data_IF_536727923094
#
_entry.id   IF_536727923094
#
_cell.length_a   1.000
_cell.length_b   1.000
_cell.length_c   1.000
_cell.angle_alpha   90.00
_cell.angle_beta   90.00
_cell.angle_gamma   90.00
#
_symmetry.space_group_name_H-M   'P 1'
#
loop_
_entity.id
_entity.type
_entity.pdbx_description
1 polymer ?
#
# COMPACT_ATOMS: atom_id res chain seq x y z
N UNK A 1 4.17 -20.00 -11.55
CA UNK A 1 4.12 -18.77 -10.63
C UNK A 1 5.22 -19.53 -9.39
N UNK A 2 5.32 -20.11 -8.70
CA UNK A 2 6.24 -19.82 -7.75
C UNK A 2 7.38 -19.63 -8.42
N UNK A 3 8.47 -20.16 -9.26
CA UNK A 3 9.28 -19.36 -10.31
C UNK A 3 9.09 -18.05 -10.64
N UNK A 4 8.18 -17.52 -10.91
CA UNK A 4 7.69 -16.01 -10.90
C UNK A 4 8.02 -14.90 -9.61
N UNK A 5 7.41 -15.75 -8.80
CA UNK A 5 7.43 -15.37 -7.62
C UNK A 5 9.03 -14.74 -6.79
N UNK A 6 9.76 -15.98 -6.82
CA UNK A 6 11.12 -16.09 -6.18
C UNK A 6 12.04 -15.53 -7.30
N UNK A 7 11.30 -14.99 -8.40
CA UNK A 7 12.71 -13.94 -9.00
C UNK A 7 11.85 -12.06 -8.81
N UNK A 8 10.68 -12.27 -8.28
CA UNK A 8 10.25 -10.88 -7.98
C UNK A 8 11.20 -10.38 -6.33
N UNK A 9 10.85 -8.74 -6.62
CA UNK A 9 11.81 -8.42 -5.30
C UNK A 9 10.34 -8.36 -4.29
N UNK A 10 11.26 -8.59 -3.25
CA UNK A 10 10.09 -9.34 -1.84
C UNK A 10 10.47 -7.97 -0.73
N UNK A 11 9.87 -8.42 0.55
CA UNK A 11 10.29 -7.77 1.90
C UNK A 11 9.75 -8.43 3.55
N UNK A 12 10.19 -7.68 4.02
CA UNK A 12 8.86 -8.09 5.31
C UNK A 12 8.15 -6.84 5.71
N UNK A 13 7.78 -6.16 5.22
CA UNK A 13 7.29 -5.15 5.67
C UNK A 13 5.82 -5.40 5.90
N UNK A 14 5.08 -4.49 5.97
CA UNK A 14 3.62 -4.73 6.62
C UNK A 14 3.22 -3.76 5.39
N UNK A 15 1.52 -4.22 4.68
CA UNK A 15 0.83 -3.53 3.67
C UNK A 15 -0.44 -3.64 3.81
N UNK A 16 -0.58 -2.47 3.94
CA UNK A 16 -2.62 -2.32 4.12
C UNK A 16 -2.90 -2.38 2.78
N UNK A 17 -3.72 -3.48 2.33
CA UNK A 17 -4.98 -3.11 0.98
C UNK A 17 -5.86 -2.90 1.24
N UNK A 18 -6.46 -1.79 0.45
CA UNK A 18 -7.69 -1.32 1.11
C UNK A 18 -8.33 -1.34 -0.67
N UNK A 19 -9.60 -2.32 -1.01
CA UNK A 19 -9.82 -2.85 -2.17
C UNK A 19 -11.18 -3.43 -2.04
N UNK A 20 -12.42 -3.04 -2.32
CA UNK A 20 -13.28 -3.98 -2.19
C UNK A 20 -13.42 -4.96 -3.15
N UNK A 21 -12.32 -5.06 -3.72
CA UNK A 21 -12.69 -6.42 -5.04
C UNK A 21 -12.12 -8.03 -4.25
N UNK A 22 -13.15 -8.41 -3.98
CA UNK A 22 -12.57 -9.39 -3.19
C UNK A 22 -11.66 -10.70 -4.20
N UNK A 23 -11.61 -10.69 -5.46
CA UNK A 23 -11.10 -11.39 -5.93
C UNK A 23 -9.90 -10.74 -5.97
N UNK A 24 -9.70 -9.91 -6.45
CA UNK A 24 -8.10 -9.45 -6.50
C UNK A 24 -7.58 -9.28 -4.95
N UNK A 25 -8.23 -9.48 -3.67
CA UNK A 25 -7.79 -9.81 -2.57
C UNK A 25 -7.19 -10.51 -2.61
N UNK A 26 -7.84 -11.96 -3.13
CA UNK A 26 -7.08 -13.57 -2.65
C UNK A 26 -5.81 -13.33 -3.68
N UNK A 27 -5.54 -12.98 -4.41
CA UNK A 27 -4.32 -12.97 -5.80
C UNK A 27 -3.26 -12.45 -5.19
N UNK A 28 -3.84 -11.01 -5.03
CA UNK A 28 -2.95 -10.28 -4.00
C UNK A 28 -2.03 -10.44 -2.32
N UNK A 29 -2.81 -10.61 -2.12
CA UNK A 29 -2.53 -10.87 -0.74
C UNK A 29 -1.57 -12.49 -0.39
N UNK A 30 -2.42 -13.46 -1.39
CA UNK A 30 -1.35 -14.55 -1.43
C UNK A 30 -0.01 -14.10 -1.70
N UNK A 31 0.10 -13.72 -3.15
CA UNK A 31 1.35 -13.21 -3.80
C UNK A 31 1.93 -12.34 -2.85
N UNK A 32 1.82 -11.50 -2.46
CA UNK A 32 2.26 -10.27 -1.42
C UNK A 32 3.24 -11.16 -0.20
N UNK A 33 2.01 -12.42 0.41
CA UNK A 33 2.48 -13.28 1.80
C UNK A 33 3.59 -14.05 1.23
N UNK A 34 3.92 -14.68 -0.10
CA UNK A 34 4.94 -15.55 -0.35
C UNK A 34 5.56 -14.43 -0.97
N UNK A 35 5.85 -13.32 -1.05
CA UNK A 35 6.90 -12.34 -1.45
C UNK A 35 7.74 -12.08 0.22
N UNK A 36 7.44 -12.37 0.93
CA UNK A 36 7.74 -12.47 2.97
C UNK A 36 6.92 -11.48 3.65
N UNK A 37 5.82 -10.15 3.04
CA UNK A 37 4.98 -9.76 3.50
C UNK A 37 3.92 -9.85 4.22
N UNK A 38 3.83 -8.62 5.59
CA UNK A 38 2.54 -9.17 5.94
C UNK A 38 1.69 -7.86 5.36
N UNK A 39 0.30 -9.04 5.16
CA UNK A 39 -0.80 -7.88 4.94
C UNK A 39 -2.17 -7.99 5.46
N UNK A 40 -2.63 -6.70 5.57
CA UNK A 40 -3.89 -6.05 6.62
C UNK A 40 -4.53 -5.55 4.80
N UNK A 41 -6.10 -6.49 5.82
CA UNK A 41 -7.01 -5.44 4.48
C UNK A 41 -7.92 -4.73 5.11
N UNK A 42 -8.49 -3.68 4.36
CA UNK A 42 -9.91 -2.90 4.42
C UNK A 42 -10.39 -3.19 3.49
N UNK A 43 -12.11 -3.42 3.14
CA UNK A 43 -12.82 -3.16 2.37
C UNK A 43 -13.50 -1.70 2.20
N UNK A 44 -13.45 -1.06 2.65
CA UNK A 44 -13.37 0.41 2.40
C UNK A 44 -12.58 1.44 2.69
N UNK A 45 -12.75 2.46 3.00
CA UNK A 45 -11.85 3.58 3.04
C UNK A 45 -12.06 4.02 4.71
N UNK A 46 -13.43 3.87 5.34
CA UNK A 46 -13.93 3.79 7.20
C UNK A 46 -12.98 3.18 7.40
N UNK A 47 -12.54 1.71 7.47
CA UNK A 47 -12.01 0.68 7.93
C UNK A 47 -10.65 0.80 7.74
N UNK A 48 -10.46 1.20 6.55
CA UNK A 48 -8.59 1.39 6.50
C UNK A 48 -7.74 3.23 7.42
N UNK A 49 -9.06 3.62 7.65
CA UNK A 49 -8.76 5.11 8.34
C UNK A 49 -8.35 4.12 10.01
N UNK A 50 -9.48 3.57 10.43
CA UNK A 50 -9.27 3.02 11.76
C UNK A 50 -8.01 1.55 11.89
N UNK A 51 -7.78 1.42 10.89
CA UNK A 51 -7.00 -0.11 10.72
C UNK A 51 -5.36 0.80 11.11
N UNK A 52 -5.72 1.72 9.93
CA UNK A 52 -3.61 2.78 10.11
C UNK A 52 -4.06 3.45 11.27
N UNK A 53 -5.01 3.80 12.07
CA UNK A 53 -5.00 4.32 13.29
C UNK A 53 -4.52 3.81 14.36
N UNK A 54 -5.03 2.78 14.28
CA UNK A 54 -4.52 1.13 15.56
C UNK A 54 -3.53 1.17 15.73
N UNK A 55 -2.28 1.17 14.02
CA UNK A 55 -0.71 0.79 13.66
C UNK A 55 -0.13 1.40 12.70
N UNK A 56 -0.27 3.18 13.57
CA UNK A 56 0.76 3.87 12.76
C UNK A 56 2.08 3.52 11.94
N UNK A 57 2.69 2.72 13.47
CA UNK A 57 4.28 2.47 13.14
C UNK A 57 4.43 0.75 12.45
N UNK A 58 3.45 0.38 12.45
CA UNK A 58 3.47 -1.40 12.27
C UNK A 58 3.04 -1.13 10.17
N UNK A 59 2.19 -0.37 9.92
CA UNK A 59 1.56 -0.25 8.31
C UNK A 59 2.92 0.61 7.64
N UNK A 60 3.68 0.05 6.99
CA UNK A 60 4.63 0.18 6.35
C UNK A 60 4.71 1.10 4.86
N UNK A 61 3.14 0.35 4.24
CA UNK A 61 2.57 0.79 2.97
C UNK A 61 1.51 0.54 2.79
N UNK A 62 0.43 1.57 1.99
CA UNK A 62 -0.82 1.42 2.04
C UNK A 62 -0.64 1.34 0.29
N UNK A 63 -1.98 0.10 0.18
CA UNK A 63 -2.17 0.01 -1.57
C UNK A 63 -3.53 0.34 -1.62
N UNK A 64 -4.00 1.78 -2.08
CA UNK A 64 -5.19 2.11 -1.92
C UNK A 64 -6.16 2.27 -3.38
N UNK A 65 -7.23 1.61 -2.86
CA UNK A 65 -8.20 2.13 -4.32
C UNK A 65 -8.66 2.89 -4.81
N UNK A 66 -8.97 3.94 -5.29
CA UNK A 66 -9.50 5.18 -5.73
C UNK A 66 -10.97 5.03 -5.41
N UNK A 67 -11.67 4.31 -6.37
CA UNK A 67 -12.68 3.97 -6.32
C UNK A 67 -13.34 2.83 -5.72
N UNK A 68 -14.09 3.27 -4.11
CA UNK A 68 -14.32 2.41 -3.37
C UNK A 68 -15.68 3.10 -3.07
N UNK A 69 -16.42 2.19 -2.41
CA UNK A 69 -17.85 2.89 -1.44
C UNK A 69 -17.44 3.36 0.30
N UNK A 70 -18.25 3.72 0.64
CA UNK A 70 -18.10 4.31 2.02
C UNK A 70 -16.39 4.77 2.52
N UNK A 71 -16.54 6.45 2.34
CA UNK A 71 -15.15 6.67 2.07
C UNK A 71 -14.24 6.75 1.03
N UNK A 72 -14.41 7.38 -0.06
CA UNK A 72 -13.58 6.68 -1.75
C UNK A 72 -11.89 7.63 -1.00
N UNK A 73 -11.66 7.29 -2.28
CA UNK A 73 -9.84 7.14 -2.31
C UNK A 73 -9.09 8.37 -1.82
N UNK A 74 -10.02 9.51 -1.82
CA UNK A 74 -9.24 10.92 -2.05
C UNK A 74 -9.55 11.09 -0.31
N UNK A 75 -10.37 10.98 0.12
CA UNK A 75 -11.02 11.02 1.55
C UNK A 75 -10.21 9.86 2.29
N UNK A 76 -9.98 8.93 1.80
CA UNK A 76 -9.21 7.86 2.84
C UNK A 76 -7.53 8.69 2.77
N UNK A 77 -7.36 9.12 1.37
CA UNK A 77 -5.68 9.50 1.48
C UNK A 77 -5.31 10.73 2.61
N UNK A 78 -6.75 11.60 2.63
CA UNK A 78 -6.11 12.66 3.54
C UNK A 78 -6.20 12.67 4.88
N UNK A 79 -7.07 11.59 4.88
CA UNK A 79 -7.16 11.03 6.25
C UNK A 79 -5.87 10.40 6.98
N UNK A 80 -5.32 9.33 6.32
CA UNK A 80 -4.23 8.48 6.72
C UNK A 80 -2.88 9.68 6.77
N UNK A 81 -2.87 10.53 5.90
CA UNK A 81 -1.96 11.71 5.67
C UNK A 81 -2.08 12.54 7.23
N UNK A 82 -3.40 12.65 7.35
CA UNK A 82 -3.30 13.65 8.88
C UNK A 82 -3.12 12.75 10.14
N UNK A 83 -3.03 11.21 10.15
CA UNK A 83 -2.80 10.62 11.11
C UNK A 83 -1.71 10.36 10.82
N UNK A 84 -0.61 10.38 10.01
CA UNK A 84 0.72 9.65 9.33
C UNK A 84 1.05 11.30 8.41
N UNK A 85 1.98 11.62 8.73
CA UNK A 85 2.54 12.87 7.40
C UNK A 85 3.20 12.04 6.46
N UNK A 86 3.86 10.88 7.04
CA UNK A 86 4.91 10.47 6.47
C UNK A 86 4.59 8.93 5.77
N UNK A 87 2.96 8.46 6.05
CA UNK A 87 2.74 7.33 5.52
C UNK A 87 2.90 6.92 3.95
N UNK A 88 3.15 6.17 3.57
CA UNK A 88 3.57 5.84 1.76
C UNK A 88 2.13 4.98 1.51
N UNK A 89 1.68 5.85 0.22
CA UNK A 89 0.72 5.82 0.06
C UNK A 89 0.72 4.90 -1.73
N UNK A 90 0.32 4.30 -2.23
CA UNK A 90 0.77 3.71 -3.65
C UNK A 90 -1.12 3.32 -3.47
N UNK A 91 -1.60 4.44 -4.73
CA UNK A 91 -2.46 4.67 -5.37
C UNK A 91 -2.57 3.48 -6.46
N UNK A 92 -4.29 3.45 -6.70
CA UNK A 92 -4.62 1.92 -7.30
C UNK A 92 -6.43 2.46 -8.15
N UNK A 93 -6.00 2.24 -9.59
CA UNK A 93 -7.94 2.47 -9.85
C UNK A 93 -7.64 2.09 -11.39
N UNK A 94 -8.71 1.93 -11.92
CA UNK A 94 -9.19 1.50 -13.50
C UNK A 94 -9.05 2.81 -13.90
N UNK A 95 -10.18 3.77 -13.01
CA UNK A 95 -10.71 4.79 -13.58
C UNK A 95 -10.60 6.26 -13.17
N UNK A 96 -8.92 6.58 -13.26
CA UNK A 96 -9.10 7.97 -12.33
C UNK A 96 -8.58 8.80 -13.84
N UNK A 97 -8.74 9.82 -13.60
CA UNK A 97 -8.23 10.91 -14.51
C UNK A 97 -6.76 11.12 -13.93
N UNK A 98 -6.35 11.20 -14.95
CA UNK A 98 -4.93 11.96 -14.63
C UNK A 98 -4.69 12.70 -13.89
N UNK A 99 -5.29 14.04 -14.25
CA UNK A 99 -5.63 15.28 -13.47
C UNK A 99 -5.52 14.63 -11.85
N UNK A 100 -6.27 14.10 -11.48
CA UNK A 100 -6.71 13.71 -10.29
C UNK A 100 -5.87 12.86 -9.47
N UNK A 101 -5.15 11.83 -10.27
CA UNK A 101 -3.49 11.27 -10.18
C UNK A 101 -2.54 12.16 -9.50
N UNK A 102 -2.40 12.93 -10.03
CA UNK A 102 -1.48 14.18 -10.36
C UNK A 102 -1.53 14.93 -9.36
N UNK A 103 -2.58 15.56 -8.97
CA UNK A 103 -2.75 16.17 -7.94
C UNK A 103 -2.60 15.59 -6.48
N UNK A 104 -2.98 14.55 -6.33
CA UNK A 104 -2.75 13.46 -5.11
C UNK A 104 -1.04 12.99 -4.78
N UNK A 105 -0.32 13.07 -6.33
CA UNK A 105 1.32 12.58 -5.78
C UNK A 105 1.93 14.37 -5.78
N UNK A 106 1.17 15.11 -6.11
CA UNK A 106 1.65 16.59 -5.44
C UNK A 106 1.63 16.60 -4.39
N UNK A 107 0.75 15.96 -3.83
CA UNK A 107 0.31 15.86 -2.02
C UNK A 107 0.62 14.82 -1.51
N UNK A 108 1.34 14.17 -1.78
CA UNK A 108 2.79 13.67 -1.24
C UNK A 108 2.04 11.96 -1.14
N UNK A 109 1.23 11.52 -2.30
CA UNK A 109 1.17 9.83 -2.62
C UNK A 109 2.82 9.49 -3.57
N UNK A 110 2.97 8.15 -3.32
CA UNK A 110 4.23 7.28 -3.59
C UNK A 110 4.15 7.04 -5.23
N UNK A 111 3.21 6.79 -5.38
CA UNK A 111 3.03 6.12 -7.02
C UNK A 111 1.61 5.95 -7.31
N UNK A 112 1.29 5.35 -8.79
CA UNK A 112 -0.07 5.15 -9.06
C UNK A 112 -0.14 3.54 -9.61
N UNK A 113 -0.33 2.59 -9.75
CA UNK A 113 -0.59 1.64 -10.79
C UNK A 113 -1.92 1.08 -11.10
N UNK A 114 -2.07 1.43 -12.23
CA UNK A 114 -4.10 0.98 -13.42
C UNK A 114 -4.08 -0.34 -12.85
N UNK A 115 -5.17 -0.45 -13.07
CA UNK A 115 -5.99 -1.76 -12.75
C UNK A 115 -6.39 -1.72 -14.63
N UNK A 116 -5.76 -3.34 -14.22
CA UNK A 116 -5.76 -4.68 -13.58
C UNK A 116 -4.22 -4.77 -13.47
N UNK A 117 -3.83 -5.08 -12.07
CA UNK A 117 -2.21 -5.58 -11.55
C UNK A 117 -2.07 -6.47 -12.22
N UNK A 118 -0.68 -6.32 -12.49
CA UNK A 118 0.01 -7.09 -12.75
C UNK A 118 1.60 -7.34 -11.91
N UNK A 119 1.36 -8.46 -10.80
CA UNK A 119 2.42 -9.10 -10.09
C UNK A 119 3.98 -8.11 -9.79
N UNK A 120 4.24 -8.06 -11.32
CA UNK A 120 5.72 -7.79 -11.53
C UNK A 120 5.26 -6.50 -11.28
N UNK A 121 4.38 -5.60 -11.26
CA UNK A 121 4.67 -4.24 -11.59
C UNK A 121 4.04 -3.63 -9.85
N UNK A 122 3.62 -4.54 -9.11
CA UNK A 122 2.98 -4.31 -7.94
C UNK A 122 4.27 -4.70 -7.25
N UNK A 123 4.85 -5.74 -7.58
CA UNK A 123 5.92 -5.85 -6.28
C UNK A 123 6.84 -5.06 -6.81
N UNK A 124 7.81 -4.49 -7.71
CA UNK A 124 8.62 -3.19 -7.78
C UNK A 124 8.51 -1.93 -7.35
N UNK A 125 6.91 -1.51 -7.59
CA UNK A 125 6.42 -0.23 -7.24
C UNK A 125 6.49 -0.47 -5.41
N UNK A 126 6.17 -1.76 -5.03
CA UNK A 126 6.19 -1.67 -3.40
C UNK A 126 7.82 -1.40 -2.76
N UNK A 127 8.67 -1.72 -3.61
CA UNK A 127 10.09 -2.26 -3.06
C UNK A 127 10.66 -0.66 -3.54
N UNK A 128 10.43 -0.22 -4.84
CA UNK A 128 10.77 1.34 -4.83
C UNK A 128 10.23 2.45 -3.67
N UNK A 129 8.87 2.33 -3.05
CA UNK A 129 8.67 2.79 -2.55
C UNK A 129 9.17 2.86 -1.15
N UNK A 130 9.29 1.76 -0.31
CA UNK A 130 9.35 1.59 0.69
C UNK A 130 11.07 1.60 0.52
N UNK A 131 12.11 1.31 -0.33
CA UNK A 131 13.72 1.58 -0.17
C UNK A 131 13.26 3.57 -0.19
N UNK A 132 12.92 3.96 -0.29
CA UNK A 132 13.08 5.43 -0.53
C UNK A 132 11.98 6.26 0.68
N UNK A 133 11.68 5.41 1.47
CA UNK A 133 10.76 5.86 2.68
C UNK A 133 11.56 6.46 3.76
N UNK A 134 11.09 7.46 4.30
CA UNK A 134 11.58 8.01 5.20
C UNK A 134 10.83 7.04 6.93
N UNK A 135 9.95 6.55 6.08
CA UNK A 135 9.08 5.91 7.32
C UNK A 135 10.01 5.06 8.46
N UNK A 136 10.87 4.89 9.37
CA UNK A 136 11.07 3.62 10.01
C UNK A 136 9.89 2.28 10.24
N UNK A 137 10.22 1.14 9.79
CA UNK A 137 9.26 0.29 9.78
C UNK A 137 10.17 -0.60 10.87
N UNK A 138 9.39 -1.64 11.71
CA UNK A 138 9.15 -2.57 12.86
C UNK A 138 10.96 -3.17 13.04
N UNK A 139 11.32 -3.44 11.37
CA UNK A 139 12.72 -4.65 11.33
C UNK A 139 13.88 -3.16 11.07
N UNK A 140 13.61 -2.41 10.80
CA UNK A 140 14.60 -1.38 10.64
C UNK A 140 14.94 -0.76 11.69
N UNK A 141 13.74 -0.38 12.36
CA UNK A 141 13.87 -0.05 13.77
C UNK A 141 14.74 -1.23 14.83
N UNK A 142 14.56 -2.18 14.77
CA UNK A 142 15.10 -3.40 15.52
C UNK A 142 16.60 -3.45 15.00
N UNK A 143 16.94 -3.04 13.59
CA UNK A 143 18.30 -3.87 13.41
C UNK A 143 19.31 -2.81 14.07
N UNK A 144 18.58 -0.90 13.71
CA UNK A 144 19.26 -0.39 14.61
C UNK A 144 19.46 0.06 16.04
N UNK A 145 18.85 -0.61 16.84
CA UNK A 145 18.67 -0.70 18.37
C UNK A 145 19.45 -1.87 17.94
N UNK A 146 20.14 -2.98 17.26
CA UNK A 146 21.07 -3.87 17.59
C UNK A 146 22.58 -3.73 17.40
N UNK A 147 22.62 -2.58 17.13
CA UNK A 147 23.41 -1.89 16.25
C UNK A 147 24.26 -1.19 17.06
#
# INVERSE_FOLDING_TARGET
MAELINKLPGGTETILIVDDHETIWDFLIEALQELGYSVLLAENGLDAVEIYRGNPDEIDLVLLDMVMPKAGGHQTFYRIKEIDPDANILLSSGFVSEDEVQDLLKQGANGFLPKPHRLPAVAAAIRRILDQSRKPHARASAAATME
#
